data_IF_285162018806
#
_entry.id   IF_285162018806
#
_cell.length_a   1.000
_cell.length_b   1.000
_cell.length_c   1.000
_cell.angle_alpha   90.00
_cell.angle_beta   90.00
_cell.angle_gamma   90.00
#
_symmetry.space_group_name_H-M   'P 1'
#
loop_
_entity.id
_entity.type
_entity.pdbx_description
1 polymer ?
#
# COMPACT_ATOMS: atom_id res chain seq x y z
N UNK A 1 -9.12 -18.09 -11.99
CA UNK A 1 -8.15 -17.12 -12.85
C UNK A 1 -8.33 -15.69 -12.11
N UNK A 2 -6.72 -15.29 -12.27
CA UNK A 2 -6.61 -14.13 -11.01
C UNK A 2 -7.09 -12.71 -12.31
N UNK A 3 -7.39 -12.02 -11.52
CA UNK A 3 -7.43 -10.29 -12.33
C UNK A 3 -6.10 -9.88 -12.17
N UNK A 4 -5.49 -9.45 -13.48
CA UNK A 4 -4.23 -8.77 -13.33
C UNK A 4 -4.05 -7.43 -12.65
N UNK A 5 -3.17 -7.82 -11.77
CA UNK A 5 -2.80 -6.51 -10.71
C UNK A 5 -2.46 -5.04 -11.86
N UNK A 6 -3.12 -4.31 -11.41
CA UNK A 6 -2.46 -3.36 -12.65
C UNK A 6 -1.25 -2.06 -11.87
N UNK A 7 -0.60 -1.60 -13.08
CA UNK A 7 0.50 -1.33 -12.99
C UNK A 7 0.50 0.12 -13.10
N UNK A 8 1.42 0.99 -12.29
CA UNK A 8 1.22 2.64 -12.60
C UNK A 8 2.78 3.01 -13.00
N UNK A 9 2.44 3.55 -14.00
CA UNK A 9 3.85 4.27 -14.55
C UNK A 9 4.14 5.61 -13.92
N UNK A 10 4.83 6.14 -13.27
CA UNK A 10 5.46 7.79 -12.58
C UNK A 10 6.01 7.96 -13.45
N UNK A 11 5.96 9.69 -14.33
CA UNK A 11 7.29 10.42 -14.38
C UNK A 11 8.10 11.05 -13.88
N UNK A 12 9.32 10.69 -13.41
CA UNK A 12 9.96 11.47 -12.69
C UNK A 12 10.73 12.97 -12.90
N UNK A 13 11.69 13.57 -12.77
CA UNK A 13 12.81 14.27 -13.44
C UNK A 13 14.18 13.24 -13.14
N UNK A 14 14.30 12.24 -12.53
CA UNK A 14 15.20 10.82 -12.88
C UNK A 14 14.54 10.14 -13.88
N UNK A 15 13.26 9.93 -14.66
CA UNK A 15 13.17 8.58 -14.99
C UNK A 15 11.78 8.53 -14.55
N UNK A 16 11.99 7.15 -15.26
CA UNK A 16 10.47 6.37 -15.26
C UNK A 16 9.93 5.90 -13.83
N UNK A 17 9.22 5.89 -13.42
CA UNK A 17 9.43 4.26 -11.71
C UNK A 17 7.87 3.49 -12.39
N UNK A 18 7.91 2.26 -12.00
CA UNK A 18 6.95 1.47 -12.21
C UNK A 18 6.78 0.70 -10.60
N UNK A 19 5.61 0.76 -10.51
CA UNK A 19 4.90 0.14 -9.36
C UNK A 19 3.65 -0.42 -9.74
N UNK A 20 3.19 -1.71 -9.16
CA UNK A 20 1.78 -2.12 -9.08
C UNK A 20 0.64 -1.12 -8.11
N UNK A 21 -0.64 -1.12 -8.25
CA UNK A 21 -1.50 -0.24 -8.18
C UNK A 21 -1.29 -0.05 -6.15
N UNK A 22 -1.22 -0.77 -5.55
CA UNK A 22 -0.90 -1.38 -4.11
C UNK A 22 0.18 -0.71 -3.54
N UNK A 23 1.56 -0.98 -4.15
CA UNK A 23 1.99 0.18 -3.98
C UNK A 23 2.24 1.78 -4.04
N UNK A 24 1.64 1.71 -4.95
CA UNK A 24 1.43 3.42 -5.60
C UNK A 24 0.41 3.89 -4.55
N UNK A 25 -0.51 2.86 -3.64
CA UNK A 25 -1.32 3.41 -2.99
C UNK A 25 -0.82 3.66 -1.46
N UNK A 26 -0.18 2.67 -1.17
CA UNK A 26 0.71 2.67 0.09
C UNK A 26 1.74 3.86 0.45
N UNK A 27 1.95 4.63 -0.62
CA UNK A 27 3.17 5.70 -0.95
C UNK A 27 2.10 6.92 -0.30
N UNK A 28 0.70 7.04 -1.05
CA UNK A 28 -0.32 7.89 -0.49
C UNK A 28 -0.99 7.58 1.01
N UNK A 29 -0.33 6.39 1.86
CA UNK A 29 -0.47 6.58 3.40
C UNK A 29 -2.29 5.49 2.92
N UNK A 30 -2.44 5.19 2.19
CA UNK A 30 -3.23 3.82 2.04
C UNK A 30 -3.48 2.87 2.19
N UNK A 31 -3.72 2.11 2.82
CA UNK A 31 -4.10 0.69 3.58
C UNK A 31 -5.13 -0.32 3.08
N UNK A 32 -4.93 -1.16 2.25
CA UNK A 32 -6.52 -1.97 2.10
C UNK A 32 -6.31 -3.55 3.24
N UNK A 33 -7.47 -3.88 3.89
CA UNK A 33 -7.99 -4.87 4.09
C UNK A 33 -8.63 -6.09 3.39
N UNK A 34 -8.69 -7.19 2.84
CA UNK A 34 -10.05 -7.77 2.04
C UNK A 34 -9.78 -9.31 2.61
N UNK A 35 -10.83 -9.87 3.00
CA UNK A 35 -11.21 -10.90 3.29
C UNK A 35 -10.93 -11.32 4.86
N UNK A 36 -10.70 -12.55 4.99
CA UNK A 36 -10.53 -12.73 6.25
C UNK A 36 -9.52 -12.26 6.56
N UNK A 37 -9.59 -12.47 8.37
CA UNK A 37 -8.31 -12.03 8.58
C UNK A 37 -7.97 -13.16 9.59
N UNK A 38 -6.65 -13.23 9.04
CA UNK A 38 -5.57 -14.24 9.18
C UNK A 38 -4.12 -13.80 9.82
N UNK A 39 -3.26 -14.85 10.63
CA UNK A 39 -1.94 -14.42 10.79
C UNK A 39 -1.06 -13.60 9.81
N UNK A 40 -0.69 -14.39 8.44
CA UNK A 40 0.17 -13.48 7.76
C UNK A 40 -0.48 -12.52 7.25
N UNK A 41 -1.77 -11.87 7.22
CA UNK A 41 -2.60 -10.64 6.52
C UNK A 41 -2.24 -9.81 7.77
N UNK A 42 -2.50 -10.04 9.26
CA UNK A 42 -2.57 -9.35 10.25
C UNK A 42 -0.98 -8.70 10.49
N UNK A 43 -0.25 -9.79 10.66
CA UNK A 43 1.33 -9.08 9.91
C UNK A 43 1.83 -8.40 8.98
N UNK A 44 1.09 -8.63 7.90
CA UNK A 44 1.35 -7.39 6.53
C UNK A 44 0.73 -6.20 7.07
N UNK A 45 -0.19 -6.08 7.71
CA UNK A 45 -0.98 -4.84 7.78
C UNK A 45 -0.32 -4.05 8.96
N UNK A 46 0.40 -4.81 10.23
CA UNK A 46 0.56 -4.45 11.48
C UNK A 46 2.60 -3.17 10.27
N UNK A 47 2.96 -4.24 9.84
CA UNK A 47 4.09 -3.82 8.94
C UNK A 47 4.22 -2.78 8.22
N UNK A 48 3.34 -2.59 7.54
CA UNK A 48 2.25 -1.67 6.79
C UNK A 48 1.90 -0.17 7.04
N UNK A 49 1.70 -0.47 8.11
CA UNK A 49 1.19 0.82 9.37
C UNK A 49 2.68 1.21 10.03
N UNK A 50 3.55 0.29 10.97
CA UNK A 50 4.80 1.02 11.22
C UNK A 50 5.59 1.60 10.08
N UNK A 51 5.69 1.07 8.97
CA UNK A 51 6.46 1.75 7.49
C UNK A 51 5.97 3.02 7.67
N UNK A 52 4.22 3.15 7.47
CA UNK A 52 3.83 4.51 7.05
C UNK A 52 3.98 5.81 8.23
N UNK A 53 4.16 5.09 9.36
CA UNK A 53 4.53 5.62 10.82
C UNK A 53 5.48 6.29 10.66
N UNK A 54 6.35 5.48 10.44
CA UNK A 54 7.83 5.99 10.57
C UNK A 54 8.37 6.81 9.51
N UNK A 55 7.81 7.10 8.33
CA UNK A 55 8.15 8.01 6.92
C UNK A 55 7.30 9.60 7.79
N UNK A 56 6.10 9.19 8.45
CA UNK A 56 5.32 10.44 8.86
C UNK A 56 4.87 10.71 9.63
N UNK A 57 5.06 10.65 11.02
CA UNK A 57 4.26 10.14 12.39
C UNK A 57 3.15 11.08 12.56
N UNK A 58 2.65 12.37 12.06
CA UNK A 58 1.20 13.40 12.28
C UNK A 58 0.72 13.03 11.06
N UNK A 59 0.95 12.61 10.09
CA UNK A 59 0.17 12.37 9.16
C UNK A 59 -0.88 11.30 9.65
N UNK A 60 -2.06 11.20 8.92
CA UNK A 60 -3.09 10.17 8.74
C UNK A 60 -3.08 9.14 7.94
N UNK A 61 -3.35 8.13 8.49
CA UNK A 61 -3.48 6.50 7.13
C UNK A 61 -4.63 5.83 7.25
N UNK A 62 -5.12 6.22 6.17
CA UNK A 62 -6.47 5.34 5.80
C UNK A 62 -6.47 4.41 5.60
N UNK A 63 -7.34 3.73 5.77
CA UNK A 63 -7.68 2.10 5.70
C UNK A 63 -9.30 1.71 5.70
N UNK A 64 -8.64 0.83 4.19
CA UNK A 64 -10.08 0.69 3.73
C UNK A 64 -10.27 -1.09 3.97
N UNK A 65 -11.40 -1.36 4.41
CA UNK A 65 -11.89 -2.60 4.69
C UNK A 65 -13.08 -3.26 3.95
N UNK A 66 -12.57 -4.34 3.54
CA UNK A 66 -13.90 -5.16 2.38
C UNK A 66 -14.34 -6.78 3.34
#
# INVERSE_FOLDING_TARGET
MGYPLPYVIEKTSRGERSYDIYSRLLEDRIVFIQGGIHEMMANAVVAQLLFLQKEAKNQDIQMFIN
#
